data_IF_834080817143
#
_entry.id   IF_834080817143
#
_cell.length_a   1.000
_cell.length_b   1.000
_cell.length_c   1.000
_cell.angle_alpha   90.00
_cell.angle_beta   90.00
_cell.angle_gamma   90.00
#
_symmetry.space_group_name_H-M   'P 1'
#
loop_
_entity.id
_entity.type
_entity.pdbx_description
1 polymer ?
#
# COMPACT_ATOMS: atom_id res chain seq x y z
N UNK A 1 12.08 15.28 7.56
CA UNK A 1 11.93 15.47 6.13
C UNK A 1 11.24 14.66 5.44
N UNK A 2 10.53 13.72 5.90
CA UNK A 2 9.63 12.29 5.58
C UNK A 2 7.92 12.63 4.95
N UNK A 3 8.03 13.91 5.64
CA UNK A 3 6.25 14.08 5.63
C UNK A 3 5.68 14.79 3.95
N UNK A 4 6.99 15.72 4.11
CA UNK A 4 6.52 16.28 2.53
C UNK A 4 6.77 15.72 1.18
N UNK A 5 7.46 14.68 1.51
CA UNK A 5 7.60 13.63 0.41
C UNK A 5 6.98 12.62 0.68
N UNK A 6 5.86 12.01 1.35
CA UNK A 6 4.69 11.12 1.55
C UNK A 6 3.54 11.53 0.87
N UNK A 7 3.54 13.02 1.65
CA UNK A 7 2.16 13.88 1.02
C UNK A 7 2.59 13.79 -0.77
N UNK A 8 3.57 14.53 -1.19
CA UNK A 8 3.94 14.20 -2.73
C UNK A 8 3.47 12.90 -3.18
N UNK A 9 4.34 12.00 -2.90
CA UNK A 9 4.35 10.68 -3.44
C UNK A 9 2.53 9.83 -3.40
N UNK A 10 2.03 10.42 -2.09
CA UNK A 10 0.40 9.63 -2.46
C UNK A 10 -0.29 10.53 -2.68
N UNK A 11 -0.59 11.94 -3.57
CA UNK A 11 -1.52 12.86 -3.73
C UNK A 11 -1.00 12.92 -5.49
N UNK A 12 -0.25 12.53 -6.33
CA UNK A 12 -0.06 12.77 -7.40
C UNK A 12 0.24 11.69 -8.34
N UNK A 13 -0.42 11.54 -9.44
CA UNK A 13 -0.25 10.49 -10.77
C UNK A 13 0.99 10.30 -11.47
N UNK A 14 1.50 11.66 -11.08
CA UNK A 14 3.25 11.37 -11.56
C UNK A 14 4.40 10.49 -10.60
N UNK A 15 3.59 10.50 -9.50
CA UNK A 15 4.01 9.04 -8.69
C UNK A 15 3.76 7.74 -9.47
N UNK A 16 5.02 6.44 -9.29
CA UNK A 16 4.67 5.57 -9.95
C UNK A 16 3.50 4.79 -9.35
N UNK A 17 4.04 4.25 -7.88
CA UNK A 17 3.09 4.22 -7.23
C UNK A 17 2.10 4.97 -6.54
N UNK A 18 1.21 5.75 -6.96
CA UNK A 18 0.04 6.62 -6.53
C UNK A 18 -0.64 5.87 -7.71
N UNK A 19 -0.30 5.97 -9.01
CA UNK A 19 -1.04 5.60 -9.90
C UNK A 19 -1.10 4.20 -10.50
N UNK A 20 -0.04 3.70 -9.76
CA UNK A 20 -0.30 1.61 -9.71
C UNK A 20 -1.33 1.53 -8.75
N UNK A 21 -1.61 1.88 -7.68
CA UNK A 21 -2.35 1.83 -6.51
C UNK A 21 -3.98 2.31 -6.92
N UNK A 22 -3.93 3.37 -7.99
CA UNK A 22 -5.18 4.16 -8.40
C UNK A 22 -5.61 2.95 -9.32
N UNK A 23 -4.70 2.22 -10.30
CA UNK A 23 -5.36 1.40 -11.51
C UNK A 23 -5.62 0.52 -10.38
N UNK A 24 -5.69 -0.32 -9.57
CA UNK A 24 -5.75 -1.35 -8.90
C UNK A 24 -7.25 -1.02 -8.03
N UNK A 25 -7.30 0.09 -7.61
CA UNK A 25 -8.54 1.15 -7.27
C UNK A 25 -9.43 0.83 -8.07
N UNK A 26 -9.38 1.33 -9.44
CA UNK A 26 -10.12 1.20 -10.37
C UNK A 26 -10.26 -0.30 -11.43
N UNK A 27 -10.10 -1.73 -10.21
CA UNK A 27 -10.39 -2.88 -10.81
C UNK A 27 -9.34 -3.71 -11.71
N UNK A 28 -7.77 -2.97 -12.04
CA UNK A 28 -7.12 -3.29 -12.73
C UNK A 28 -6.50 -4.95 -11.48
N UNK A 29 -6.16 -5.82 -12.44
CA UNK A 29 -5.50 -6.66 -10.97
C UNK A 29 -4.27 -6.31 -11.17
N UNK A 30 -3.44 -6.55 -10.25
CA UNK A 30 -1.85 -6.13 -9.85
C UNK A 30 -0.88 -6.28 -11.14
N UNK A 31 -1.31 -7.50 -12.03
CA UNK A 31 -0.46 -7.60 -12.77
C UNK A 31 -0.24 -7.10 -14.51
N UNK A 32 -1.55 -6.56 -14.80
CA UNK A 32 -1.95 -5.58 -16.06
C UNK A 32 -1.15 -4.02 -15.09
N UNK A 33 -1.75 -3.75 -13.79
CA UNK A 33 -1.59 -2.41 -13.40
C UNK A 33 0.19 -2.33 -13.42
N UNK A 34 1.23 -3.35 -13.14
CA UNK A 34 2.42 -3.69 -13.17
C UNK A 34 2.58 -3.24 -14.49
N UNK A 35 2.35 -3.81 -14.99
CA UNK A 35 2.38 -4.00 -17.06
C UNK A 35 1.92 -2.62 -17.49
N UNK A 36 0.85 -1.93 -17.37
CA UNK A 36 1.17 -0.46 -17.22
C UNK A 36 2.12 0.61 -17.01
N UNK A 37 2.60 0.57 -15.54
CA UNK A 37 3.46 1.38 -15.42
C UNK A 37 4.80 1.33 -16.51
N UNK A 38 5.19 3.10 -16.31
CA UNK A 38 6.33 3.31 -17.66
C UNK A 38 7.50 2.83 -17.01
N UNK A 39 7.72 2.48 -15.73
CA UNK A 39 8.56 2.11 -14.67
C UNK A 39 8.57 1.05 -13.67
N UNK A 40 9.44 1.19 -12.56
CA UNK A 40 9.67 0.53 -11.46
C UNK A 40 8.58 1.07 -10.18
N UNK A 41 7.69 0.24 -10.09
CA UNK A 41 6.82 0.90 -8.60
C UNK A 41 7.83 0.13 -7.15
N UNK A 42 8.41 0.86 -7.01
CA UNK A 42 9.00 0.22 -5.72
C UNK A 42 8.25 0.18 -4.60
N UNK A 43 7.15 0.52 -4.64
CA UNK A 43 6.51 0.57 -3.30
C UNK A 43 5.87 -1.20 -3.28
N UNK A 44 5.19 -1.61 -3.96
CA UNK A 44 5.06 -2.56 -4.33
C UNK A 44 5.83 -3.99 -3.86
N UNK A 45 7.26 -3.82 -4.72
CA UNK A 45 8.34 -4.37 -3.98
C UNK A 45 8.42 -4.69 -2.04
N UNK A 46 8.95 -3.32 -1.99
CA UNK A 46 9.15 -2.55 -0.87
C UNK A 46 7.72 -3.26 0.45
N UNK A 47 7.08 -2.80 0.21
CA UNK A 47 5.60 -3.50 1.24
C UNK A 47 6.04 -5.16 1.60
N UNK A 48 6.66 -5.73 0.90
CA UNK A 48 6.50 -7.25 1.29
C UNK A 48 7.69 -7.39 1.88
N UNK A 49 8.91 -6.45 1.75
CA UNK A 49 9.92 -6.61 2.75
C UNK A 49 9.57 -6.11 4.22
N UNK A 50 8.94 -4.38 3.71
CA UNK A 50 8.06 -4.29 5.04
C UNK A 50 7.85 -4.74 5.63
N UNK A 51 6.45 -5.80 5.38
CA UNK A 51 5.36 -6.65 6.25
C UNK A 51 6.58 -7.48 7.05
N UNK A 52 7.70 -8.46 6.38
CA UNK A 52 8.16 -9.40 6.58
C UNK A 52 8.98 -8.63 8.13
N UNK A 53 9.84 -7.40 7.98
CA UNK A 53 10.29 -6.63 8.89
C UNK A 53 10.12 -6.47 9.78
N UNK A 54 8.55 -6.31 9.70
CA UNK A 54 7.52 -5.35 10.76
C UNK A 54 6.97 -6.85 11.67
N UNK A 55 7.25 -7.81 10.77
CA UNK A 55 6.75 -9.37 11.75
C UNK A 55 8.00 -9.50 12.32
N UNK A 56 9.13 -9.35 11.63
CA UNK A 56 10.53 -9.43 12.72
C UNK A 56 10.37 -9.10 13.81
N UNK A 57 9.87 -7.97 13.91
CA UNK A 57 10.15 -6.86 15.09
C UNK A 57 8.94 -6.46 15.85
N UNK A 58 8.10 -7.18 15.53
CA UNK A 58 6.73 -7.23 16.16
C UNK A 58 6.53 -5.54 16.28
N UNK A 59 6.39 -5.50 14.96
CA UNK A 59 6.00 -3.77 14.80
C UNK A 59 4.73 -3.80 14.42
N UNK A 60 3.31 -3.57 14.55
CA UNK A 60 2.06 -2.78 14.09
C UNK A 60 2.09 -2.48 12.87
N UNK A 61 1.66 -2.65 11.20
CA UNK A 61 2.11 -1.97 10.43
C UNK A 61 0.62 -2.47 9.57
N UNK A 62 -0.22 -2.10 10.05
CA UNK A 62 -1.37 -2.58 9.25
C UNK A 62 -1.38 -2.09 7.86
N UNK A 63 -0.99 -0.93 7.15
CA UNK A 63 -1.18 -0.35 6.02
C UNK A 63 -0.45 -1.09 5.29
N UNK A 64 0.42 -1.24 5.87
CA UNK A 64 1.54 -2.56 5.19
C UNK A 64 1.41 -3.98 5.24
N UNK A 65 0.52 -4.45 5.93
CA UNK A 65 0.51 -5.52 5.67
C UNK A 65 -1.12 -5.68 4.43
N UNK A 66 -1.94 -4.72 4.75
CA UNK A 66 -2.85 -4.89 3.62
C UNK A 66 -2.85 -4.08 2.29
N UNK A 67 -1.28 -3.52 1.99
CA UNK A 67 -0.57 -3.22 0.62
C UNK A 67 -0.08 -4.69 0.63
N UNK A 68 0.39 -5.93 1.27
CA UNK A 68 1.09 -6.66 1.44
C UNK A 68 -0.09 -7.89 0.46
N UNK A 69 -0.99 -7.72 1.36
CA UNK A 69 -1.83 -8.69 0.90
C UNK A 69 -2.51 -8.76 -0.52
N UNK A 70 -2.97 -7.06 -0.85
CA UNK A 70 -3.59 -7.22 -2.26
C UNK A 70 -2.21 -7.03 -3.13
N UNK A 71 -1.12 -6.29 -2.86
CA UNK A 71 0.27 -7.01 -4.46
C UNK A 71 0.29 -8.48 -4.19
N UNK A 72 0.84 -9.37 -3.51
CA UNK A 72 1.21 -10.63 -3.03
C UNK A 72 0.64 -11.73 -3.00
N UNK A 73 -0.63 -11.55 -2.28
CA UNK A 73 -1.50 -12.26 -1.66
C UNK A 73 -2.36 -12.72 -2.61
N UNK A 74 -3.34 -11.75 -3.12
CA UNK A 74 -4.26 -11.46 -3.90
C UNK A 74 -5.91 -10.93 -3.61
N UNK A 75 -5.15 -10.49 -1.92
CA UNK A 75 -6.10 -9.68 -1.17
C UNK A 75 -7.08 -8.73 -2.22
N UNK A 76 -8.42 -8.34 -1.97
CA UNK A 76 -9.31 -7.20 -2.41
C UNK A 76 -8.76 -6.36 -1.87
N UNK A 77 -9.15 -5.15 -2.93
CA UNK A 77 -8.94 -3.85 -1.91
C UNK A 77 -10.32 -3.44 -1.11
N UNK A 78 -11.33 -3.99 -1.56
CA UNK A 78 -12.51 -3.37 -0.57
C UNK A 78 -12.34 -4.16 0.65
N UNK A 79 -11.51 -5.25 0.90
CA UNK A 79 -11.93 -6.56 1.92
C UNK A 79 -10.66 -5.43 3.31
N UNK A 80 -9.54 -5.62 2.48
CA UNK A 80 -8.62 -4.45 3.56
C UNK A 80 -8.91 -3.30 3.83
N UNK A 81 -9.77 -2.58 2.94
CA UNK A 81 -9.97 -1.37 3.56
C UNK A 81 -11.07 -1.78 4.63
N UNK A 82 -11.76 -2.73 3.88
CA UNK A 82 -12.74 -3.01 5.75
C UNK A 82 -12.42 -3.33 6.40
N UNK A 83 -11.27 -4.38 6.39
CA UNK A 83 -9.98 -5.12 7.95
C UNK A 83 -9.73 -3.92 8.56
N UNK A 84 -9.21 -2.31 7.31
CA UNK A 84 -8.25 -1.30 8.28
C UNK A 84 -9.78 -0.54 8.93
N UNK A 85 -10.66 -0.52 8.44
CA UNK A 85 -11.72 0.35 8.89
C UNK A 85 -12.27 -0.34 10.49
N UNK A 86 -12.36 -1.40 10.29
CA UNK A 86 -12.98 -2.64 12.00
C UNK A 86 -11.72 -2.58 12.69
N UNK A 87 -11.29 -1.77 12.49
CA UNK A 87 -9.94 -1.99 13.67
C UNK A 87 -10.52 -1.17 14.79
N UNK A 88 -10.09 -1.49 15.90
CA UNK A 88 -10.37 -0.30 17.03
C UNK A 88 -10.01 1.14 17.50
N UNK A 89 -11.31 1.65 17.66
CA UNK A 89 -10.34 3.28 17.47
C UNK A 89 -9.36 3.58 18.27
N UNK A 90 -7.98 3.98 17.94
CA UNK A 90 -6.88 4.28 18.62
C UNK A 90 -7.02 5.52 18.95
N UNK A 91 -6.61 5.90 19.83
CA UNK A 91 -6.23 7.83 20.04
C UNK A 91 -5.16 7.78 19.23
N UNK A 92 -5.51 9.36 19.10
CA UNK A 92 -4.35 10.12 18.25
C UNK A 92 -3.58 10.47 19.08
N UNK A 93 -2.14 10.27 18.74
CA UNK A 93 -1.35 10.73 20.04
C UNK A 93 -0.67 11.95 19.33
N UNK A 94 -1.38 13.37 20.27
CA UNK A 94 -0.97 14.46 20.33
C UNK A 94 0.51 14.79 20.15
#
# INVERSE_FOLDING_TARGET
SGLGDLLLTCSSTQSRNYAFGHAIGEGLNVADALARSKGVVEGAFTATIAHTLAARYVIDMPIVDAVHAIVDEGGSPDQEIARLLARPAGKEIR
#
